data_IF_794933502988
#
_entry.id   IF_794933502988
#
_cell.length_a   1.000
_cell.length_b   1.000
_cell.length_c   1.000
_cell.angle_alpha   90.00
_cell.angle_beta   90.00
_cell.angle_gamma   90.00
#
_symmetry.space_group_name_H-M   'P 1'
#
loop_
_entity.id
_entity.type
_entity.pdbx_description
1 polymer ?
#
# COMPACT_ATOMS: atom_id res chain seq x y z
N UNK A 1 -29.70 -31.61 -19.61
CA UNK A 1 -28.60 -31.27 -20.68
C UNK A 1 -27.51 -30.04 -20.25
N UNK A 2 -28.23 -28.89 -20.28
CA UNK A 2 -27.31 -27.92 -20.15
C UNK A 2 -26.48 -27.80 -18.68
N UNK A 3 -26.83 -28.46 -17.53
CA UNK A 3 -26.20 -28.02 -16.71
C UNK A 3 -25.44 -29.21 -16.21
N UNK A 4 -25.34 -30.13 -17.22
CA UNK A 4 -24.29 -30.92 -16.89
C UNK A 4 -22.57 -30.46 -18.21
N UNK A 5 -22.97 -29.71 -19.18
CA UNK A 5 -22.32 -28.80 -19.76
C UNK A 5 -21.55 -27.42 -19.10
N UNK A 6 -22.70 -26.89 -18.08
CA UNK A 6 -21.78 -25.82 -17.44
C UNK A 6 -20.78 -26.43 -16.40
N UNK A 7 -21.54 -27.31 -15.74
CA UNK A 7 -20.12 -28.21 -14.79
C UNK A 7 -18.71 -28.47 -15.03
N UNK A 8 -19.06 -28.55 -16.47
CA UNK A 8 -17.71 -29.18 -17.27
C UNK A 8 -16.55 -28.66 -17.13
N UNK A 9 -17.29 -26.77 -17.28
CA UNK A 9 -16.64 -25.83 -18.45
C UNK A 9 -16.43 -24.71 -16.39
N UNK A 10 -16.48 -25.38 -15.53
CA UNK A 10 -15.94 -24.50 -14.16
C UNK A 10 -15.18 -25.38 -13.51
N UNK A 11 -14.33 -24.47 -12.83
CA UNK A 11 -13.32 -25.16 -11.32
C UNK A 11 -14.01 -26.14 -10.84
N UNK A 12 -13.26 -27.36 -10.33
CA UNK A 12 -13.95 -27.89 -9.11
C UNK A 12 -15.20 -27.36 -7.92
N UNK A 13 -14.04 -26.38 -7.49
CA UNK A 13 -14.64 -25.62 -6.29
C UNK A 13 -15.98 -25.02 -6.72
N UNK A 14 -16.21 -24.23 -7.80
CA UNK A 14 -17.08 -23.81 -8.13
C UNK A 14 -18.36 -24.29 -8.70
N UNK A 15 -18.08 -25.57 -8.91
CA UNK A 15 -18.76 -26.67 -9.64
C UNK A 15 -19.75 -27.03 -8.67
N UNK A 16 -19.00 -27.39 -7.43
CA UNK A 16 -19.82 -27.87 -5.90
C UNK A 16 -20.60 -27.04 -5.34
N UNK A 17 -20.17 -25.27 -5.31
CA UNK A 17 -20.99 -24.55 -4.85
C UNK A 17 -22.03 -24.15 -5.82
N UNK A 18 -22.39 -24.73 -7.14
CA UNK A 18 -23.21 -24.21 -7.64
C UNK A 18 -24.20 -25.45 -7.97
N UNK A 19 -24.25 -26.69 -7.70
CA UNK A 19 -24.23 -28.05 -7.17
C UNK A 19 -25.10 -27.51 -5.46
N UNK A 20 -24.35 -26.98 -4.62
CA UNK A 20 -24.87 -26.85 -3.02
C UNK A 20 -26.35 -26.17 -3.45
N UNK A 21 -26.03 -24.98 -4.03
CA UNK A 21 -27.18 -24.00 -4.40
C UNK A 21 -28.32 -24.55 -5.12
N UNK A 22 -28.06 -25.19 -5.74
CA UNK A 22 -28.99 -26.11 -6.56
C UNK A 22 -29.99 -26.81 -6.19
N UNK A 23 -29.50 -27.71 -4.75
CA UNK A 23 -30.09 -28.39 -3.80
C UNK A 23 -30.87 -27.81 -2.74
N UNK A 24 -30.30 -26.39 -2.64
CA UNK A 24 -31.31 -26.01 -1.28
C UNK A 24 -32.41 -24.99 -2.18
N UNK A 25 -32.27 -24.91 -3.14
CA UNK A 25 -33.03 -23.44 -4.32
C UNK A 25 -34.77 -24.25 -3.95
N UNK A 26 -35.39 -23.30 -3.82
CA UNK A 26 -37.00 -23.62 -4.24
C UNK A 26 -37.30 -23.48 -5.65
N UNK A 27 -36.73 -22.82 -6.35
CA UNK A 27 -35.96 -22.64 -8.09
C UNK A 27 -35.18 -22.96 -8.56
N UNK A 28 -34.75 -24.45 -8.63
CA UNK A 28 -33.23 -24.45 -9.23
C UNK A 28 -33.16 -24.13 -10.79
N UNK A 29 -34.44 -23.94 -11.70
CA UNK A 29 -34.13 -23.53 -13.15
C UNK A 29 -34.25 -21.98 -12.89
N UNK A 30 -34.31 -21.33 -12.25
CA UNK A 30 -34.27 -19.63 -11.99
C UNK A 30 -32.54 -19.74 -11.20
N UNK A 31 -32.03 -20.22 -10.35
CA UNK A 31 -30.87 -20.57 -10.51
C UNK A 31 -29.61 -21.23 -11.35
N UNK A 32 -30.04 -21.83 -12.29
CA UNK A 32 -29.54 -22.20 -13.33
C UNK A 32 -29.29 -21.49 -14.19
N UNK A 33 -29.93 -20.67 -14.52
CA UNK A 33 -30.33 -19.59 -15.60
C UNK A 33 -29.63 -18.36 -14.66
N UNK A 34 -29.28 -17.92 -13.97
CA UNK A 34 -28.60 -17.00 -13.23
C UNK A 34 -27.40 -17.43 -13.08
N UNK A 35 -26.75 -18.50 -13.25
CA UNK A 35 -25.41 -18.91 -13.17
C UNK A 35 -24.69 -18.68 -14.49
N UNK A 36 -25.59 -19.28 -15.51
CA UNK A 36 -25.52 -18.81 -16.97
C UNK A 36 -24.92 -17.74 -17.72
N UNK A 37 -26.37 -17.03 -16.78
CA UNK A 37 -26.28 -15.40 -17.32
C UNK A 37 -24.52 -14.55 -16.57
N UNK A 38 -24.24 -15.66 -15.23
CA UNK A 38 -23.20 -14.76 -14.89
C UNK A 38 -22.12 -15.23 -15.37
N UNK A 39 -22.03 -16.00 -16.02
CA UNK A 39 -21.28 -16.87 -16.59
C UNK A 39 -20.79 -16.42 -18.37
N UNK A 40 -21.54 -15.90 -18.66
CA UNK A 40 -21.89 -15.42 -20.30
C UNK A 40 -21.60 -14.18 -20.21
N UNK A 41 -21.53 -12.95 -18.74
CA UNK A 41 -20.80 -11.98 -18.79
C UNK A 41 -19.29 -12.02 -18.29
N UNK A 42 -19.24 -12.83 -17.58
CA UNK A 42 -17.30 -13.79 -17.60
C UNK A 42 -16.97 -13.56 -18.26
N UNK A 43 -17.07 -14.49 -19.75
CA UNK A 43 -16.76 -15.21 -21.32
C UNK A 43 -16.95 -14.15 -21.79
N UNK A 44 -17.29 -13.12 -21.58
CA UNK A 44 -17.38 -11.87 -22.74
C UNK A 44 -15.93 -11.52 -23.18
N UNK A 45 -15.69 -11.97 -24.70
CA UNK A 45 -14.36 -11.37 -25.00
C UNK A 45 -14.37 -10.00 -25.73
N UNK A 46 -15.29 -9.07 -25.20
CA UNK A 46 -14.68 -7.93 -24.83
C UNK A 46 -14.46 -7.88 -23.68
N UNK A 47 -14.72 -8.43 -22.70
CA UNK A 47 -13.91 -7.85 -21.25
C UNK A 47 -12.18 -7.89 -21.53
N UNK A 48 -12.19 -9.27 -21.88
CA UNK A 48 -10.66 -9.64 -22.08
C UNK A 48 -9.90 -7.73 -22.82
N UNK A 49 -10.63 -7.86 -23.58
CA UNK A 49 -9.91 -6.38 -24.68
C UNK A 49 -10.11 -4.86 -24.05
N UNK A 50 -11.23 -4.85 -22.50
CA UNK A 50 -11.52 -4.26 -21.81
C UNK A 50 -10.17 -4.15 -20.46
N UNK A 51 -9.94 -4.90 -19.92
CA UNK A 51 -8.98 -5.24 -19.21
C UNK A 51 -7.64 -5.42 -19.54
N UNK A 52 -7.03 -5.97 -21.14
CA UNK A 52 -5.62 -5.15 -21.40
C UNK A 52 -5.76 -4.07 -21.63
N UNK A 53 -6.93 -3.01 -22.50
CA UNK A 53 -6.88 -1.74 -22.68
C UNK A 53 -6.61 -0.87 -21.29
N UNK A 54 -7.15 -1.25 -20.23
CA UNK A 54 -7.09 -0.80 -19.11
C UNK A 54 -5.86 -1.11 -18.00
N UNK A 55 -4.46 -2.31 -18.17
CA UNK A 55 -4.00 -2.57 -18.12
C UNK A 55 -2.51 -1.81 -18.47
N UNK A 56 -2.83 -1.99 -19.82
CA UNK A 56 -2.04 -1.01 -21.09
C UNK A 56 -1.91 0.58 -20.45
N UNK A 57 -3.34 1.14 -19.99
CA UNK A 57 -3.15 2.61 -19.70
C UNK A 57 -2.66 2.66 -18.25
N UNK A 58 -2.49 2.01 -17.11
CA UNK A 58 -2.03 2.08 -15.88
C UNK A 58 -0.91 1.62 -15.56
N UNK A 59 -0.08 0.55 -17.44
CA UNK A 59 1.30 0.73 -16.80
C UNK A 59 2.12 1.67 -17.49
N UNK A 60 1.29 2.64 -18.79
CA UNK A 60 1.95 3.76 -19.41
C UNK A 60 2.17 4.90 -18.49
N UNK A 61 0.84 5.15 -17.51
CA UNK A 61 0.89 5.88 -16.22
C UNK A 61 1.81 5.97 -15.24
N UNK A 62 2.52 4.89 -15.09
CA UNK A 62 3.88 3.94 -13.93
C UNK A 62 5.05 4.32 -14.83
N UNK A 63 4.75 3.87 -16.03
CA UNK A 63 6.14 4.16 -16.86
C UNK A 63 6.02 5.73 -16.87
N UNK A 64 5.17 6.83 -16.99
CA UNK A 64 5.56 8.13 -16.84
C UNK A 64 6.11 8.70 -15.67
N UNK A 65 5.31 8.60 -14.50
CA UNK A 65 5.66 8.50 -12.99
C UNK A 65 6.88 8.20 -12.92
N UNK A 66 7.85 6.78 -13.00
CA UNK A 66 9.11 6.19 -13.21
C UNK A 66 10.06 7.44 -14.19
N UNK A 67 9.51 7.88 -15.36
CA UNK A 67 10.63 8.76 -16.05
C UNK A 67 11.15 9.60 -15.64
N UNK A 68 9.49 10.51 -14.92
CA UNK A 68 9.48 11.55 -14.53
C UNK A 68 10.01 12.28 -13.01
N UNK A 69 9.80 11.15 -11.94
CA UNK A 69 10.25 11.15 -10.90
C UNK A 69 11.98 11.19 -10.65
N UNK A 70 12.40 12.21 -10.13
CA UNK A 70 13.60 12.63 -9.26
C UNK A 70 14.29 11.45 -7.93
N UNK A 71 13.14 10.56 -7.66
CA UNK A 71 13.97 9.75 -7.19
C UNK A 71 13.07 8.44 -7.84
N UNK A 72 14.02 7.52 -8.15
CA UNK A 72 13.73 5.88 -8.56
C UNK A 72 14.06 4.80 -7.39
N UNK A 73 13.45 4.32 -7.17
CA UNK A 73 12.86 3.10 -6.36
C UNK A 73 12.50 1.85 -6.55
N UNK A 74 12.17 0.94 -6.29
CA UNK A 74 11.73 -0.57 -6.63
C UNK A 74 10.05 -0.42 -5.41
N UNK A 75 8.81 -0.91 -6.22
CA UNK A 75 7.86 -0.76 -5.31
C UNK A 75 7.88 -2.11 -4.15
N UNK A 76 8.66 -3.14 -5.12
CA UNK A 76 8.52 -4.70 -4.41
C UNK A 76 10.08 -4.68 -3.60
N UNK A 77 10.90 -4.85 -2.69
CA UNK A 77 9.49 -5.90 -1.87
C UNK A 77 8.38 -5.02 -0.93
N UNK A 78 8.78 -3.72 -0.91
CA UNK A 78 8.16 -2.82 0.06
C UNK A 78 6.66 -3.00 -0.39
N UNK A 79 6.32 -2.67 -1.23
CA UNK A 79 4.39 -2.56 -1.76
C UNK A 79 4.01 -3.48 -2.70
N UNK A 80 2.90 -3.60 -2.78
CA UNK A 80 2.41 -4.74 -4.07
C UNK A 80 0.81 -3.99 -4.72
N UNK A 81 0.72 -2.71 -3.75
CA UNK A 81 -0.62 -1.85 -3.85
C UNK A 81 -0.08 -0.95 -5.39
N UNK A 82 0.87 -0.80 -5.68
CA UNK A 82 1.44 0.06 -7.08
C UNK A 82 2.66 -0.36 -7.64
N UNK A 83 3.14 0.04 -8.88
CA UNK A 83 4.27 -0.24 -9.59
C UNK A 83 5.57 0.67 -8.97
N UNK A 84 6.27 0.36 -9.68
CA UNK A 84 7.81 1.29 -9.62
C UNK A 84 7.51 2.72 -9.60
N UNK A 85 6.99 3.19 -10.73
CA UNK A 85 6.78 4.45 -11.34
C UNK A 85 5.82 5.43 -10.30
N UNK A 86 4.92 4.76 -9.97
CA UNK A 86 3.75 5.30 -8.96
C UNK A 86 4.51 5.55 -7.78
N UNK A 87 5.34 4.94 -6.93
CA UNK A 87 5.48 4.58 -5.78
C UNK A 87 7.04 5.83 -5.55
N UNK A 88 8.04 5.39 -7.11
CA UNK A 88 8.80 6.69 -7.21
C UNK A 88 8.36 7.89 -7.66
N UNK A 89 7.26 8.45 -7.70
CA UNK A 89 6.63 9.61 -7.83
C UNK A 89 6.24 9.88 -6.43
N UNK A 90 5.48 8.74 -5.47
CA UNK A 90 5.11 9.42 -4.02
C UNK A 90 6.06 9.70 -3.35
N UNK A 91 7.58 8.79 -3.69
CA UNK A 91 8.31 8.95 -2.59
C UNK A 91 9.23 10.22 -3.22
N UNK A 92 9.50 10.67 -4.40
CA UNK A 92 9.87 11.76 -4.80
C UNK A 92 9.16 12.95 -4.01
N UNK A 93 7.96 12.89 -4.18
CA UNK A 93 7.11 13.72 -3.39
C UNK A 93 7.04 14.38 -2.06
N UNK A 94 7.39 12.85 -1.42
CA UNK A 94 7.77 13.41 -0.01
C UNK A 94 8.65 14.19 0.15
N UNK A 95 9.60 13.30 0.07
CA UNK A 95 11.23 14.11 0.04
C UNK A 95 11.03 15.55 -0.48
N UNK A 96 11.00 15.88 -1.78
CA UNK A 96 10.80 17.47 -2.01
C UNK A 96 9.50 18.41 -1.58
N UNK A 97 8.75 17.74 -0.46
CA UNK A 97 7.47 18.50 0.18
C UNK A 97 8.22 18.60 1.58
N UNK A 98 9.12 18.09 2.19
CA UNK A 98 9.06 18.08 3.47
C UNK A 98 9.98 18.83 3.76
N UNK A 99 11.51 19.49 3.08
CA UNK A 99 12.20 20.22 3.12
C UNK A 99 11.62 21.46 2.68
N UNK A 100 10.43 22.16 2.87
CA UNK A 100 9.68 23.13 2.77
C UNK A 100 8.58 23.37 4.21
N UNK A 101 8.47 22.27 4.74
CA UNK A 101 7.56 22.00 5.91
C UNK A 101 7.77 22.00 7.09
N UNK A 102 10.04 21.93 7.52
CA UNK A 102 10.45 22.65 8.68
C UNK A 102 10.35 21.46 10.08
N UNK A 103 9.68 20.15 9.31
CA UNK A 103 9.93 19.11 10.23
C UNK A 103 10.60 17.65 9.60
N UNK A 104 12.31 17.81 9.09
CA UNK A 104 12.41 16.00 8.68
C UNK A 104 12.46 15.60 10.11
N UNK A 105 11.49 14.92 10.33
CA UNK A 105 11.82 13.47 11.11
C UNK A 105 11.80 12.40 10.73
N UNK A 106 12.33 11.96 9.34
CA UNK A 106 12.88 11.24 8.22
C UNK A 106 13.90 11.35 7.63
N UNK A 107 15.25 11.16 7.91
CA UNK A 107 16.49 10.97 7.45
C UNK A 107 16.41 10.26 5.87
N UNK A 108 16.43 11.54 5.10
CA UNK A 108 16.09 10.26 3.38
C UNK A 108 17.22 9.93 2.71
N UNK A 109 18.43 9.89 3.09
CA UNK A 109 19.72 8.82 2.54
C UNK A 109 19.61 7.72 3.27
N UNK A 110 19.39 7.54 4.83
CA UNK A 110 19.33 6.15 5.32
C UNK A 110 18.66 5.57 4.79
N UNK A 111 16.90 6.26 4.48
CA UNK A 111 16.14 5.58 3.97
C UNK A 111 15.91 5.25 2.60
N UNK A 112 16.11 5.97 1.60
CA UNK A 112 16.95 5.69 0.68
C UNK A 112 17.61 4.64 0.43
N UNK A 113 18.61 4.46 0.60
CA UNK A 113 19.74 3.16 1.26
C UNK A 113 19.14 2.47 0.83
N UNK A 114 18.47 2.04 2.13
CA UNK A 114 17.41 0.60 2.62
C UNK A 114 16.49 0.10 1.08
N UNK A 115 15.57 1.09 1.34
CA UNK A 115 14.59 0.95 -0.02
C UNK A 115 15.19 0.27 -1.34
N UNK A 116 16.47 0.93 -1.75
CA UNK A 116 16.88 0.26 -2.59
C UNK A 116 17.38 -0.85 -2.57
N UNK A 117 18.07 -1.21 -1.40
CA UNK A 117 19.04 -2.32 -1.14
C UNK A 117 18.14 -3.52 -1.49
N UNK A 118 16.57 -3.01 -1.08
CA UNK A 118 15.74 -4.27 -1.13
C UNK A 118 15.46 -5.83 -0.22
N UNK A 119 16.25 -5.17 1.64
CA UNK A 119 16.44 -6.24 1.90
C UNK A 119 15.23 -5.58 3.59
N UNK A 120 14.08 -6.54 3.18
CA UNK A 120 13.03 -5.75 4.82
C UNK A 120 13.53 -6.69 5.43
N UNK A 121 14.56 -7.57 5.57
CA UNK A 121 14.80 -8.81 7.07
C UNK A 121 15.96 -8.08 7.54
N UNK A 122 17.04 -7.04 6.57
CA UNK A 122 17.58 -6.51 7.37
C UNK A 122 17.98 -4.80 7.65
N UNK A 123 16.23 -4.29 7.18
CA UNK A 123 16.14 -2.38 6.85
C UNK A 123 16.20 -2.24 8.76
N UNK A 124 16.53 -1.12 8.98
CA UNK A 124 16.19 -0.31 10.34
C UNK A 124 15.65 0.89 9.85
N UNK A 125 15.25 1.62 9.15
CA UNK A 125 15.12 3.27 8.47
C UNK A 125 14.06 3.07 7.23
N UNK A 126 13.91 1.59 6.57
CA UNK A 126 13.07 1.50 5.20
C UNK A 126 12.28 0.55 5.82
N UNK A 127 10.76 1.05 6.37
CA UNK A 127 10.12 -0.83 6.26
C UNK A 127 8.62 -0.48 5.25
N UNK A 128 8.21 -1.92 5.24
CA UNK A 128 7.17 -2.30 4.41
C UNK A 128 5.42 -1.14 5.23
N UNK A 129 5.51 -0.67 6.34
CA UNK A 129 4.86 0.03 6.81
C UNK A 129 4.88 1.31 6.59
N UNK A 130 6.42 1.75 6.99
CA UNK A 130 6.39 2.85 6.54
C UNK A 130 6.51 4.00 5.22
N UNK A 131 6.75 2.90 4.48
CA UNK A 131 6.43 2.74 2.15
C UNK A 131 5.28 3.42 2.35
N UNK A 132 4.14 2.42 2.97
CA UNK A 132 2.71 2.39 2.82
C UNK A 132 2.27 3.31 3.06
N UNK A 133 2.49 3.91 4.54
CA UNK A 133 2.07 4.95 5.11
C UNK A 133 2.11 6.26 4.38
N UNK A 134 4.02 6.68 3.53
CA UNK A 134 4.53 7.34 3.28
C UNK A 134 3.49 7.83 1.41
N UNK A 135 3.19 6.46 1.01
CA UNK A 135 2.71 6.36 -0.37
C UNK A 135 1.27 6.64 0.18
N UNK A 136 0.40 6.39 1.10
CA UNK A 136 -0.85 7.32 1.01
C UNK A 136 -0.75 8.22 1.50
N UNK A 137 -0.29 8.55 2.21
CA UNK A 137 0.33 10.15 2.16
C UNK A 137 0.01 11.97 1.21
N UNK A 138 1.21 10.73 0.53
CA UNK A 138 1.20 11.82 -1.09
C UNK A 138 0.61 11.09 -1.70
N UNK A 139 -0.33 9.77 -1.66
CA UNK A 139 -1.41 10.24 -2.36
C UNK A 139 -2.32 11.22 -2.76
N UNK A 140 -3.32 11.84 -1.73
CA UNK A 140 -3.80 12.47 -1.73
C UNK A 140 -3.65 13.77 -2.41
N UNK A 141 -2.13 14.36 -2.52
CA UNK A 141 -2.30 15.51 -3.50
C UNK A 141 -1.62 15.19 -4.84
N UNK A 142 -1.22 13.75 -5.00
CA UNK A 142 -0.95 13.43 -6.28
C UNK A 142 -1.90 13.26 -7.61
N UNK A 143 -1.47 14.21 -7.93
CA UNK A 143 -2.47 13.97 -9.99
C UNK A 143 -2.50 12.84 -10.33
N UNK A 144 -1.15 11.72 -10.40
CA UNK A 144 -1.36 10.64 -11.26
C UNK A 144 -2.24 9.56 -10.30
N UNK A 145 -1.93 9.86 -9.04
CA UNK A 145 -2.91 8.87 -7.81
C UNK A 145 -3.88 8.71 -8.65
N UNK A 146 -4.37 10.11 -8.76
CA UNK A 146 -6.01 10.40 -9.26
C UNK A 146 -7.11 9.89 -10.70
N UNK A 147 -5.73 10.04 -11.28
CA UNK A 147 -5.64 9.61 -12.43
C UNK A 147 -5.55 7.84 -12.62
N UNK A 148 -4.84 7.14 -12.09
CA UNK A 148 -5.03 5.89 -11.76
C UNK A 148 -6.29 5.68 -11.39
N UNK A 149 -6.77 6.04 -10.24
CA UNK A 149 -8.17 5.67 -9.53
C UNK A 149 -9.23 5.79 -10.62
N UNK A 150 -8.98 6.62 -11.28
CA UNK A 150 -10.09 6.92 -12.32
C UNK A 150 -9.94 5.60 -13.23
N UNK A 151 -9.16 5.11 -13.68
CA UNK A 151 -8.86 3.99 -14.34
C UNK A 151 -9.54 2.80 -14.06
N UNK A 152 -9.02 2.51 -12.64
CA UNK A 152 -8.52 1.17 -12.08
C UNK A 152 -9.92 0.80 -10.99
N UNK A 153 -10.69 2.22 -10.91
CA UNK A 153 -12.03 2.53 -9.89
C UNK A 153 -11.16 1.65 -8.41
N UNK A 154 -9.87 1.57 -8.31
CA UNK A 154 -9.82 1.93 -7.03
C UNK A 154 -8.91 3.21 -6.21
N UNK A 155 -9.06 3.35 -5.26
CA UNK A 155 -8.70 4.49 -4.99
C UNK A 155 -7.26 4.25 -4.05
N UNK A 156 -6.12 4.73 -4.64
CA UNK A 156 -4.64 4.12 -4.04
C UNK A 156 -4.74 4.69 -2.79
N UNK A 157 -5.52 5.95 -2.60
CA UNK A 157 -5.03 6.79 -0.96
C UNK A 157 -5.26 5.66 0.30
N UNK A 158 -6.70 5.11 -0.50
CA UNK A 158 -7.15 4.08 0.40
C UNK A 158 -6.54 2.88 0.73
N UNK A 159 -5.77 2.43 -0.94
CA UNK A 159 -5.30 0.91 -0.85
C UNK A 159 -3.97 1.02 -0.33
N UNK A 160 -3.39 2.40 0.00
CA UNK A 160 -1.68 2.32 0.68
C UNK A 160 -2.04 2.47 2.16
N UNK A 161 -2.97 3.16 2.07
CA UNK A 161 -3.58 3.68 3.60
C UNK A 161 -4.32 1.72 4.46
N UNK A 162 -5.10 1.04 3.78
CA UNK A 162 -4.90 0.22 4.18
C UNK A 162 -3.52 -0.99 4.68
N UNK A 163 -3.35 -0.80 3.53
CA UNK A 163 -1.77 -1.65 3.31
C UNK A 163 -0.60 -1.32 4.50
N UNK A 164 -0.52 0.21 5.15
CA UNK A 164 -0.25 0.45 6.07
C UNK A 164 -0.53 -0.05 7.64
N UNK A 165 -2.24 0.20 7.51
CA UNK A 165 -2.84 -0.47 8.89
C UNK A 165 -2.24 -1.88 8.74
N UNK A 166 -2.69 -2.62 7.57
CA UNK A 166 -2.22 -4.19 8.03
C UNK A 166 -0.44 -4.65 8.49
N UNK A 167 0.13 -4.35 7.56
CA UNK A 167 1.42 -3.75 8.36
C UNK A 167 1.53 -3.46 9.40
N UNK A 168 1.30 -2.36 10.19
CA UNK A 168 0.75 -1.90 11.52
C UNK A 168 0.80 -3.11 12.70
N UNK A 169 -0.98 -3.61 12.10
CA UNK A 169 -1.00 -4.75 12.76
C UNK A 169 -0.38 -5.78 13.04
N UNK A 170 0.59 -6.37 11.46
CA UNK A 170 1.34 -7.07 11.66
C UNK A 170 2.98 -7.08 12.63
N UNK A 171 3.17 -5.62 13.10
CA UNK A 171 4.30 -5.41 13.40
C UNK A 171 3.98 -5.79 15.26
N UNK A 172 2.62 -5.83 16.01
CA UNK A 172 2.12 -6.46 16.78
C UNK A 172 3.15 -5.78 17.93
N UNK A 173 2.72 -4.58 18.04
CA UNK A 173 3.49 -3.31 18.80
C UNK A 173 4.89 -3.09 19.17
N UNK A 174 5.79 -4.03 17.67
CA UNK A 174 7.15 -3.70 17.94
C UNK A 174 7.39 -1.81 18.28
N UNK A 175 8.36 -1.63 18.94
CA UNK A 175 8.70 0.08 18.88
C UNK A 175 9.75 -0.07 18.15
N UNK A 176 9.92 1.04 17.30
CA UNK A 176 11.24 1.19 16.27
C UNK A 176 10.68 3.15 15.97
N UNK A 177 11.70 3.37 15.47
CA UNK A 177 11.85 4.87 14.74
C UNK A 177 11.10 4.60 13.50
N UNK A 178 10.89 4.02 12.58
CA UNK A 178 9.80 3.53 11.59
C UNK A 178 8.44 3.34 11.99
N UNK A 179 8.59 2.65 12.85
CA UNK A 179 6.74 2.69 13.71
C UNK A 179 6.49 4.07 13.99
N UNK A 180 6.89 4.86 14.44
CA UNK A 180 6.87 5.94 15.12
C UNK A 180 6.51 7.00 13.62
N UNK A 181 7.38 6.85 13.01
CA UNK A 181 7.48 7.73 12.00
C UNK A 181 6.09 7.72 11.16
N UNK A 182 5.75 6.50 11.01
CA UNK A 182 4.53 5.77 9.95
C UNK A 182 3.56 6.18 10.61
N UNK A 183 3.19 5.81 11.62
CA UNK A 183 2.25 6.63 12.99
C UNK A 183 2.11 7.61 12.86
N UNK A 184 2.74 9.52 12.79
CA UNK A 184 2.66 10.36 12.19
C UNK A 184 2.08 10.71 11.20
N UNK A 185 2.35 9.81 10.24
CA UNK A 185 2.21 10.04 9.08
C UNK A 185 0.26 9.50 8.93
N UNK A 186 0.07 8.35 10.07
CA UNK A 186 -1.26 7.92 9.62
C UNK A 186 -1.90 9.14 10.16
N UNK A 187 -1.68 9.61 11.57
CA UNK A 187 -2.17 11.12 12.16
C UNK A 187 -2.31 12.13 11.22
N UNK A 188 -1.71 12.14 10.34
CA UNK A 188 -1.84 13.23 9.51
C UNK A 188 -2.52 12.96 7.93
N UNK A 189 -2.77 11.76 7.55
CA UNK A 189 -4.02 11.10 6.74
C UNK A 189 -5.23 11.19 7.82
N UNK A 190 -5.53 10.66 8.71
CA UNK A 190 -6.32 10.73 9.63
C UNK A 190 -7.34 12.39 9.80
N UNK A 191 -6.48 13.46 9.84
CA UNK A 191 -6.45 14.84 9.75
C UNK A 191 -7.60 15.00 8.56
N UNK A 192 -6.26 14.54 7.71
CA UNK A 192 -6.74 15.14 6.00
C UNK A 192 -8.29 14.14 5.86
N UNK A 193 -8.51 13.24 6.26
CA UNK A 193 -9.97 12.89 6.36
C UNK A 193 -10.98 13.08 7.46
N UNK A 194 -10.97 14.27 8.51
CA UNK A 194 -11.71 14.15 9.54
C UNK A 194 -11.95 12.94 10.53
N UNK A 195 -11.16 11.69 10.44
CA UNK A 195 -11.25 10.91 11.24
C UNK A 195 -10.93 11.04 12.91
N UNK A 196 -10.96 11.98 13.60
CA UNK A 196 -10.39 12.59 14.64
C UNK A 196 -9.97 11.64 15.60
N UNK A 197 -10.83 10.66 15.76
CA UNK A 197 -10.89 9.33 17.08
C UNK A 197 -9.73 8.70 16.32
N UNK A 198 -9.45 8.45 15.27
CA UNK A 198 -8.83 7.36 14.73
C UNK A 198 -7.13 8.04 14.80
N UNK A 199 -7.42 9.29 14.36
CA UNK A 199 -5.88 10.13 14.31
C UNK A 199 -5.53 10.31 15.86
N UNK A 200 -6.10 10.46 16.54
CA UNK A 200 -6.13 10.70 18.35
C UNK A 200 -5.51 9.18 18.50
N UNK A 201 -5.80 7.96 17.95
CA UNK A 201 -5.15 6.78 18.45
C UNK A 201 -3.60 6.62 18.13
N UNK A 202 -3.41 6.84 16.91
CA UNK A 202 -2.27 6.88 15.94
C UNK A 202 -1.18 7.82 16.91
N UNK A 203 -1.84 9.43 17.51
CA UNK A 203 -0.95 10.59 17.85
C UNK A 203 -0.34 9.60 19.11
N UNK A 204 -1.16 9.03 19.93
CA UNK A 204 -0.81 8.23 21.26
C UNK A 204 0.25 7.34 21.20
N UNK A 205 -0.25 6.11 20.28
CA UNK A 205 0.63 5.55 19.97
C UNK A 205 2.21 5.93 19.73
N UNK A 206 2.46 6.93 19.14
CA UNK A 206 3.36 7.73 18.64
C UNK A 206 4.02 8.14 19.20
N UNK A 207 3.69 8.71 20.36
CA UNK A 207 3.70 9.69 21.44
C UNK A 207 4.79 8.56 22.36
N UNK A 208 3.61 7.10 22.77
CA UNK A 208 4.48 6.64 23.64
C UNK A 208 5.57 5.70 23.11
N UNK A 209 5.45 5.47 21.87
CA UNK A 209 6.74 4.64 21.33
C UNK A 209 7.64 5.62 21.23
N UNK A 210 7.72 6.99 21.20
CA UNK A 210 8.90 7.50 20.98
C UNK A 210 9.54 7.95 22.18
N UNK A 211 8.35 8.20 23.64
CA UNK A 211 9.14 7.73 24.41
C UNK A 211 9.60 6.43 25.14
N UNK A 212 9.19 5.29 24.68
CA UNK A 212 10.01 4.01 25.17
C UNK A 212 11.20 3.85 24.35
N UNK A 213 11.32 4.53 22.64
CA UNK A 213 12.37 4.73 22.21
C UNK A 213 13.56 5.09 22.90
N UNK A 214 13.33 6.23 23.65
CA UNK A 214 14.74 6.73 24.37
C UNK A 214 16.14 7.55 23.81
N UNK A 215 14.82 8.08 22.27
CA UNK A 215 16.33 8.40 21.29
C UNK A 215 17.50 9.35 22.31
N UNK A 216 17.25 9.85 23.21
CA UNK A 216 18.07 10.74 23.55
C UNK A 216 19.54 9.56 24.15
N UNK A 217 19.14 8.58 25.07
CA UNK A 217 19.66 7.66 25.62
C UNK A 217 20.04 6.92 24.50
N UNK A 218 19.82 6.60 23.40
CA UNK A 218 20.27 5.85 21.85
C UNK A 218 21.33 6.58 21.33
N UNK A 219 21.14 7.95 21.44
CA UNK A 219 21.88 9.23 20.66
C UNK A 219 23.52 9.22 21.70
N UNK A 220 23.03 9.40 22.94
CA UNK A 220 24.20 9.20 23.92
C UNK A 220 25.12 8.20 23.95
N UNK A 221 24.69 6.99 23.78
CA UNK A 221 25.67 5.69 23.40
C UNK A 221 26.68 5.77 22.04
N UNK A 222 26.06 6.42 21.54
CA UNK A 222 26.37 6.40 19.86
C UNK A 222 27.59 7.89 19.37
N UNK A 223 27.32 8.46 20.28
CA UNK A 223 27.58 10.27 20.26
C UNK A 223 28.92 10.75 19.93
N UNK A 224 29.98 9.63 20.09
CA UNK A 224 31.74 9.40 20.41
C UNK A 224 32.03 8.30 19.46
N UNK A 225 31.11 7.67 19.17
CA UNK A 225 31.81 6.38 17.78
C UNK A 225 31.90 6.90 16.59
N UNK A 226 33.19 6.97 15.68
CA UNK A 226 33.35 7.92 14.56
C UNK A 226 32.32 6.60 13.50
N UNK A 227 32.14 5.60 14.07
CA UNK A 227 31.90 4.41 13.16
C UNK A 227 29.95 4.09 13.26
N UNK A 228 29.49 5.14 13.72
CA UNK A 228 28.03 5.66 13.83
C UNK A 228 27.03 6.83 13.74
N UNK A 229 27.97 7.48 12.42
CA UNK A 229 27.91 8.34 11.84
C UNK A 229 26.27 8.83 10.82
N UNK A 230 25.74 7.42 10.48
CA UNK A 230 24.67 7.07 9.86
C UNK A 230 23.70 7.54 10.91
N UNK A 231 23.66 6.37 12.48
CA UNK A 231 22.96 5.92 13.35
C UNK A 231 22.81 7.40 14.07
N UNK A 232 23.81 8.79 14.21
CA UNK A 232 23.47 9.85 14.70
C UNK A 232 23.09 10.99 13.91
N UNK A 233 22.61 10.62 12.49
CA UNK A 233 21.94 11.18 11.77
C UNK A 233 20.12 11.49 11.40
N UNK A 234 20.20 9.83 11.88
CA UNK A 234 18.69 9.51 12.13
C UNK A 234 18.23 9.60 13.80
N UNK A 235 18.64 9.85 14.69
CA UNK A 235 18.60 10.14 15.78
C UNK A 235 18.85 11.51 16.02
#
# INVERSE_FOLDING_TARGET
RELFKLLHKLPTEEGQEVISRLKIADDPIQVLRSVQDASLLINNPNSSSCSALLDSRLERLDLLALRESAIRVDAKPWTAVAGDGIVSELVSSFFNWDDAFYLPFLDREAFLEEMRAGNVATAKYCTPFLVNAICADRSYTCRRTRAFSGISKKDLADEFFNEAKKLLHLENGRVSIPTVQGLTLLFSIACYRGTDKLGGLYRRSAYDMFHQLNVDAMYARIKDDPLAARERRVL
#
